data_IF_776727392061
#
_entry.id   IF_776727392061
#
_cell.length_a   1.000
_cell.length_b   1.000
_cell.length_c   1.000
_cell.angle_alpha   90.00
_cell.angle_beta   90.00
_cell.angle_gamma   90.00
#
_symmetry.space_group_name_H-M   'P 1'
#
loop_
_entity.id
_entity.type
_entity.pdbx_description
1 polymer ?
#
# COMPACT_ATOMS: atom_id res chain seq x y z
N UNK A 1 0.73 8.38 53.97
CA UNK A 1 -0.12 8.12 52.62
C UNK A 1 1.38 7.81 51.83
N UNK A 2 1.15 6.51 50.99
CA UNK A 2 2.02 6.12 49.96
C UNK A 2 1.23 5.97 48.77
N UNK A 3 0.80 6.55 47.61
CA UNK A 3 -0.12 6.23 46.56
C UNK A 3 1.10 5.65 45.56
N UNK A 4 0.96 4.80 44.41
CA UNK A 4 1.25 3.55 44.34
C UNK A 4 2.38 3.84 43.17
N UNK A 5 3.31 3.64 42.73
CA UNK A 5 4.17 3.55 41.54
C UNK A 5 3.16 3.00 40.19
N UNK A 6 2.96 4.50 39.52
CA UNK A 6 2.32 3.85 37.96
C UNK A 6 3.19 3.58 36.87
N UNK A 7 3.44 2.89 35.94
CA UNK A 7 3.87 2.46 34.24
C UNK A 7 5.15 2.54 34.86
N UNK A 8 5.75 1.51 33.39
CA UNK A 8 5.49 1.57 31.85
C UNK A 8 4.79 0.34 31.82
N UNK A 9 3.90 -0.10 31.03
CA UNK A 9 3.94 -1.09 30.33
C UNK A 9 4.07 -1.41 28.84
N UNK A 10 5.40 -2.59 28.90
CA UNK A 10 6.06 -3.02 27.97
C UNK A 10 5.12 -3.18 26.49
N UNK A 11 4.15 -2.86 25.72
CA UNK A 11 3.72 -2.96 24.49
C UNK A 11 4.56 -3.56 23.93
N UNK A 12 4.57 -4.71 23.48
CA UNK A 12 5.53 -5.90 22.48
C UNK A 12 4.70 -5.35 21.48
N UNK A 13 4.17 -4.74 20.05
CA UNK A 13 3.86 -4.46 19.34
C UNK A 13 4.38 -3.83 18.11
N UNK A 14 5.41 -4.94 17.71
CA UNK A 14 6.17 -4.43 16.53
C UNK A 14 6.93 -5.97 16.10
N UNK A 15 6.37 -6.47 15.84
CA UNK A 15 7.05 -7.85 14.64
C UNK A 15 6.39 -6.76 13.03
N UNK A 16 7.35 -5.84 12.87
CA UNK A 16 7.45 -4.64 11.51
C UNK A 16 7.80 -5.94 10.81
N UNK A 17 6.53 -5.72 9.89
CA UNK A 17 7.02 -5.93 8.15
C UNK A 17 8.38 -5.48 7.71
N UNK A 18 9.25 -5.90 7.73
CA UNK A 18 10.56 -5.37 7.45
C UNK A 18 10.60 -5.10 5.89
N UNK A 19 10.78 -4.04 5.91
CA UNK A 19 10.71 -3.48 4.48
C UNK A 19 9.73 -2.57 4.11
N UNK A 20 8.25 -2.19 4.86
CA UNK A 20 7.39 -1.51 4.22
C UNK A 20 6.87 -0.32 4.34
N UNK A 21 6.56 0.40 3.54
CA UNK A 21 6.14 1.77 4.16
C UNK A 21 4.33 1.12 4.52
N UNK A 22 4.25 1.44 5.58
CA UNK A 22 3.21 1.31 6.93
C UNK A 22 2.56 2.62 7.49
N UNK A 23 1.44 2.08 8.23
CA UNK A 23 0.65 3.22 9.04
C UNK A 23 -0.43 2.47 10.20
N UNK A 24 -0.52 3.14 11.40
CA UNK A 24 -1.48 2.64 12.13
C UNK A 24 -2.99 3.06 12.43
N UNK A 25 -2.40 4.55 11.13
CA UNK A 25 -4.33 5.58 10.96
C UNK A 25 -4.09 5.26 9.36
N UNK A 26 -5.38 5.11 8.71
CA UNK A 26 -5.42 5.77 6.87
C UNK A 26 -4.98 7.26 6.72
N UNK A 27 -4.52 7.37 5.87
CA UNK A 27 -3.93 8.43 5.51
C UNK A 27 -4.76 9.13 4.48
N UNK A 28 -5.33 7.83 3.78
CA UNK A 28 -6.31 7.96 2.58
C UNK A 28 -7.74 7.58 3.24
N UNK A 29 -8.29 8.33 2.89
CA UNK A 29 -10.58 9.07 2.65
C UNK A 29 -10.86 9.08 2.04
N UNK A 30 -12.45 9.11 1.73
CA UNK A 30 -13.37 9.52 1.06
C UNK A 30 -13.25 10.69 0.23
N UNK A 31 -12.32 11.29 0.32
CA UNK A 31 -12.12 12.78 0.13
C UNK A 31 -11.21 12.61 -1.04
N UNK A 32 -9.41 11.88 -0.14
CA UNK A 32 -8.39 11.94 -0.66
C UNK A 32 -8.19 10.95 -1.66
N UNK A 33 -8.41 9.41 -1.21
CA UNK A 33 -8.77 8.19 -2.00
C UNK A 33 -9.72 8.08 -3.05
N UNK A 34 -9.86 9.00 -3.53
CA UNK A 34 -11.38 8.84 -4.45
C UNK A 34 -11.10 8.31 -5.64
N UNK A 35 -9.91 8.19 -6.86
CA UNK A 35 -9.58 7.74 -7.80
C UNK A 35 -10.05 6.02 -8.29
N UNK A 36 -10.92 5.94 -9.74
CA UNK A 36 -11.80 4.82 -10.10
C UNK A 36 -10.33 4.22 -10.99
N UNK A 37 -9.39 4.01 -10.98
CA UNK A 37 -8.69 3.20 -12.08
C UNK A 37 -9.03 1.98 -12.82
N UNK A 38 -9.70 0.94 -11.63
CA UNK A 38 -10.74 -0.24 -12.47
C UNK A 38 -11.80 0.18 -12.82
N UNK A 39 -12.40 -1.15 -13.37
CA UNK A 39 -13.86 -1.33 -13.32
C UNK A 39 -14.65 -2.12 -12.75
N UNK A 40 -15.95 -2.35 -11.72
CA UNK A 40 -16.32 -3.51 -11.48
C UNK A 40 -16.40 -4.76 -12.16
N UNK A 41 -16.24 -5.81 -11.20
CA UNK A 41 -15.99 -7.09 -12.25
C UNK A 41 -14.73 -7.99 -11.56
N UNK A 42 -15.15 -8.85 -12.76
CA UNK A 42 -13.73 -10.41 -12.08
C UNK A 42 -12.57 -9.67 -12.72
N UNK A 43 -11.41 -9.99 -11.73
CA UNK A 43 -10.58 -10.16 -12.00
C UNK A 43 -8.77 -11.23 -12.23
N UNK A 44 -8.30 -11.42 -12.37
CA UNK A 44 -7.20 -12.05 -12.13
C UNK A 44 -5.96 -11.51 -11.49
N UNK A 45 -5.24 -11.59 -10.66
CA UNK A 45 -4.29 -10.85 -9.69
C UNK A 45 -3.17 -12.38 -9.81
N UNK A 46 -2.15 -11.78 -10.00
CA UNK A 46 -0.71 -12.81 -10.25
C UNK A 46 0.06 -12.12 -9.82
N UNK A 47 1.21 -13.11 -9.15
CA UNK A 47 2.38 -12.14 -8.88
C UNK A 47 3.25 -11.85 -9.86
N UNK A 48 4.33 -10.89 -9.73
CA UNK A 48 4.94 -10.47 -10.88
C UNK A 48 6.25 -11.30 -10.33
N UNK A 49 6.50 -12.37 -11.24
CA UNK A 49 8.21 -12.74 -11.00
C UNK A 49 8.12 -13.86 -11.53
N UNK A 50 9.61 -14.03 -11.55
CA UNK A 50 9.94 -15.18 -12.50
C UNK A 50 9.76 -16.76 -12.31
N UNK A 51 9.58 -16.45 -10.76
CA UNK A 51 9.22 -18.20 -10.60
C UNK A 51 7.32 -18.32 -10.14
N UNK A 52 6.97 -17.20 -10.35
CA UNK A 52 5.23 -17.48 -10.58
C UNK A 52 4.75 -18.29 -11.45
N UNK A 53 4.00 -19.24 -11.41
CA UNK A 53 3.31 -20.02 -12.31
C UNK A 53 1.43 -19.65 -12.34
N UNK A 54 0.52 -19.91 -13.23
CA UNK A 54 -0.71 -19.77 -13.32
C UNK A 54 -1.10 -19.86 -11.87
N UNK A 55 -0.84 -21.15 -11.45
CA UNK A 55 -1.34 -21.91 -9.89
C UNK A 55 -1.17 -20.58 -9.14
N UNK A 56 -0.66 -19.08 -9.03
CA UNK A 56 -0.33 -18.80 -7.86
C UNK A 56 -1.12 -17.68 -8.26
N UNK A 57 -2.07 -17.66 -9.05
CA UNK A 57 -2.97 -16.50 -9.83
C UNK A 57 -4.25 -16.95 -8.91
N UNK A 58 -4.81 -15.55 -8.65
CA UNK A 58 -6.18 -15.46 -7.77
C UNK A 58 -7.06 -15.24 -8.39
N UNK A 59 -8.56 -15.31 -8.53
CA UNK A 59 -9.86 -14.79 -8.91
C UNK A 59 -10.19 -14.13 -7.88
N UNK A 60 -10.92 -12.42 -8.06
CA UNK A 60 -11.56 -12.04 -7.29
C UNK A 60 -12.18 -10.94 -7.80
N UNK A 61 -13.32 -10.94 -7.19
CA UNK A 61 -14.22 -9.60 -7.69
C UNK A 61 -13.70 -8.42 -7.05
N UNK A 62 -13.48 -7.51 -7.91
CA UNK A 62 -13.54 -5.92 -7.69
C UNK A 62 -15.02 -4.90 -7.66
N UNK A 63 -15.05 -4.26 -6.51
CA UNK A 63 -16.33 -3.90 -6.60
C UNK A 63 -16.00 -1.99 -6.15
N UNK A 64 -16.36 -1.20 -6.49
CA UNK A 64 -16.06 0.47 -6.18
C UNK A 64 -17.02 0.67 -4.86
N UNK A 65 -17.25 0.99 -4.14
CA UNK A 65 -18.23 1.20 -2.87
C UNK A 65 -18.11 2.77 -2.70
N UNK A 66 -19.69 2.97 -2.67
CA UNK A 66 -19.56 4.37 -1.92
C UNK A 66 -19.25 5.36 -1.10
N UNK A 67 -18.15 4.98 -0.46
CA UNK A 67 -17.27 5.13 0.30
C UNK A 67 -15.78 5.76 -0.38
N UNK A 68 -15.74 5.56 -1.46
CA UNK A 68 -14.43 5.82 -2.57
C UNK A 68 -13.47 4.70 -2.71
N UNK A 69 -14.04 3.17 -1.37
CA UNK A 69 -12.76 2.54 -1.63
C UNK A 69 -13.44 1.28 -2.76
N UNK A 70 -12.02 0.69 -3.13
CA UNK A 70 -12.27 -0.79 -3.77
C UNK A 70 -12.62 -2.12 -2.94
N UNK A 71 -13.49 -2.84 -2.85
CA UNK A 71 -13.61 -4.00 -2.25
C UNK A 71 -12.93 -5.10 -3.11
N UNK A 72 -11.74 -5.94 -2.90
CA UNK A 72 -11.67 -6.85 -3.35
C UNK A 72 -12.24 -8.42 -2.53
N UNK A 73 -12.60 -8.93 -3.75
CA UNK A 73 -13.50 -9.94 -3.00
C UNK A 73 -13.19 -11.47 -3.30
N UNK A 74 -12.46 -11.92 -2.70
CA UNK A 74 -11.85 -13.64 -3.03
C UNK A 74 -12.91 -14.41 -2.20
N UNK A 75 -12.73 -15.78 -2.94
CA UNK A 75 -13.40 -16.98 -2.32
C UNK A 75 -12.89 -17.22 -0.90
N UNK A 76 -11.03 -16.90 -0.86
CA UNK A 76 -10.54 -17.81 -0.02
C UNK A 76 -10.30 -17.07 1.44
N UNK A 77 -10.72 -15.77 0.83
CA UNK A 77 -10.82 -14.72 2.07
C UNK A 77 -11.82 -14.64 2.92
N UNK A 78 -12.19 -14.35 4.54
CA UNK A 78 -12.86 -14.05 4.96
C UNK A 78 -14.23 -12.44 5.00
N UNK A 79 -13.24 -11.85 4.63
CA UNK A 79 -13.27 -10.65 4.59
C UNK A 79 -12.50 -9.96 3.18
N UNK A 80 -13.15 -8.95 2.71
CA UNK A 80 -12.54 -8.58 1.44
C UNK A 80 -11.44 -7.44 1.75
N UNK A 81 -10.09 -6.84 0.56
CA UNK A 81 -9.32 -6.30 1.05
C UNK A 81 -10.05 -5.26 0.47
N UNK A 82 -9.86 -4.06 1.25
CA UNK A 82 -10.17 -2.81 0.99
C UNK A 82 -8.84 -1.84 0.49
N UNK A 83 -8.77 -1.26 -0.63
CA UNK A 83 -7.81 -0.36 -0.99
C UNK A 83 -8.86 0.97 -1.44
N UNK A 84 -7.60 2.10 -1.62
CA UNK A 84 -8.39 3.49 -1.75
C UNK A 84 -7.00 4.06 -2.84
N UNK A 85 -7.44 4.64 -4.00
CA UNK A 85 -6.53 5.12 -5.20
C UNK A 85 -6.68 6.36 -4.90
N UNK A 86 -4.99 7.27 -4.87
CA UNK A 86 -5.32 8.78 -5.05
C UNK A 86 -4.14 9.05 -6.34
N UNK A 87 -4.74 9.37 -7.19
CA UNK A 87 -3.81 9.64 -8.48
C UNK A 87 -2.85 10.52 -8.42
N UNK A 88 -1.87 10.10 -8.68
CA UNK A 88 -0.52 10.97 -8.68
C UNK A 88 0.57 11.16 -9.92
N UNK A 89 -0.37 10.52 -10.73
CA UNK A 89 0.52 11.01 -12.40
C UNK A 89 -0.59 10.48 -13.49
N UNK A 90 -0.24 10.74 -14.85
CA UNK A 90 -1.13 9.75 -15.59
C UNK A 90 -0.92 8.26 -15.72
N UNK A 91 -2.14 7.96 -15.61
CA UNK A 91 -2.14 6.15 -15.00
C UNK A 91 -1.06 5.48 -13.66
N UNK A 92 -0.81 6.58 -13.11
CA UNK A 92 0.10 6.69 -11.65
C UNK A 92 -0.89 6.71 -10.11
N UNK A 93 -0.75 6.16 -9.30
CA UNK A 93 -1.89 6.05 -8.51
C UNK A 93 -0.71 5.72 -7.30
N UNK A 94 -1.00 6.41 -6.15
CA UNK A 94 -0.97 5.92 -4.37
C UNK A 94 -1.77 5.25 -4.27
N UNK A 95 -1.55 4.21 -3.34
CA UNK A 95 -2.68 2.65 -3.25
C UNK A 95 -2.46 2.90 -1.98
N UNK A 96 -3.85 2.75 -0.61
CA UNK A 96 -3.50 2.58 0.24
C UNK A 96 -4.60 1.46 0.89
N UNK A 97 -3.74 0.12 1.49
CA UNK A 97 -4.71 -1.57 1.76
C UNK A 97 -4.89 -1.21 3.14
N UNK A 98 -6.16 -1.67 3.63
CA UNK A 98 -5.85 -2.15 5.24
C UNK A 98 -5.47 -3.91 5.14
N UNK A 99 -4.90 -3.89 5.94
CA UNK A 99 -4.27 -4.96 6.42
C UNK A 99 -4.65 -5.55 7.70
N UNK A 100 -4.39 -6.57 7.86
CA UNK A 100 -5.06 -7.42 9.44
C UNK A 100 -4.53 -6.26 10.53
N UNK A 101 -5.24 -6.29 11.58
CA UNK A 101 -4.87 -5.40 12.89
C UNK A 101 -4.59 -4.01 13.27
N UNK A 102 -5.78 -4.06 12.00
CA UNK A 102 -5.73 -2.45 11.47
C UNK A 102 -4.77 -1.42 11.18
N UNK A 103 -3.72 -2.26 10.37
CA UNK A 103 -2.42 -1.49 10.11
C UNK A 103 -2.94 -1.38 8.58
N UNK A 104 -2.02 -0.22 8.17
CA UNK A 104 -1.87 0.20 6.66
C UNK A 104 -0.79 -0.10 5.53
N UNK A 105 -0.68 -0.60 4.88
CA UNK A 105 0.10 -1.10 3.91
C UNK A 105 0.09 -0.20 2.59
N UNK A 106 0.84 -0.01 1.85
CA UNK A 106 1.24 0.99 0.44
C UNK A 106 1.79 0.86 -0.19
N UNK A 107 0.92 0.80 -1.55
CA UNK A 107 1.62 0.72 -2.76
C UNK A 107 1.47 1.84 -4.06
N UNK A 108 2.68 1.36 -4.63
CA UNK A 108 2.07 2.07 -6.08
C UNK A 108 1.77 1.63 -7.17
N UNK A 109 0.25 2.05 -7.72
CA UNK A 109 -0.31 1.78 -8.80
C UNK A 109 -0.16 2.10 -9.82
N UNK A 110 0.35 0.86 -11.14
CA UNK A 110 0.39 1.68 -12.25
C UNK A 110 -0.28 0.88 -13.23
N UNK A 111 -1.33 1.58 -14.42
CA UNK A 111 -2.26 1.47 -15.38
C UNK A 111 -3.58 1.48 -14.91
N UNK A 112 -4.81 0.78 -15.73
CA UNK A 112 -6.04 1.17 -15.75
C UNK A 112 -7.19 0.12 -15.43
N UNK A 113 -8.27 -0.05 -16.18
CA UNK A 113 -9.41 -1.44 -15.60
C UNK A 113 -8.68 -2.24 -16.45
N UNK A 114 -7.77 -2.20 -17.74
CA UNK A 114 -7.08 -3.48 -18.50
C UNK A 114 -6.28 -4.18 -17.57
N UNK A 115 -5.28 -3.39 -17.37
CA UNK A 115 -4.09 -3.76 -16.28
C UNK A 115 -3.32 -3.03 -15.83
N UNK A 116 -3.22 -3.51 -14.37
CA UNK A 116 -2.93 -2.69 -13.44
C UNK A 116 -2.07 -3.57 -12.35
N UNK A 117 -0.91 -2.91 -12.29
CA UNK A 117 0.26 -3.43 -11.45
C UNK A 117 0.41 -2.50 -9.96
N UNK A 118 0.58 -3.60 -8.70
CA UNK A 118 0.57 -3.10 -7.68
C UNK A 118 2.12 -3.02 -7.11
N UNK A 119 3.03 -2.67 -6.85
CA UNK A 119 4.04 -2.78 -6.65
C UNK A 119 4.30 -1.92 -5.12
N UNK A 120 4.15 -2.65 -3.91
CA UNK A 120 4.79 -1.96 -2.25
C UNK A 120 5.97 -1.39 -2.50
N UNK A 121 5.80 -0.52 -1.80
CA UNK A 121 6.55 0.33 -1.85
C UNK A 121 7.35 0.24 -0.72
N UNK A 122 8.79 0.59 -0.82
CA UNK A 122 9.71 0.02 0.59
C UNK A 122 10.35 1.68 0.83
N UNK A 123 10.52 1.63 2.14
CA UNK A 123 11.28 3.08 2.48
C UNK A 123 12.37 3.08 2.13
N UNK A 124 13.27 1.99 1.82
CA UNK A 124 15.04 2.28 1.63
C UNK A 124 14.98 2.44 0.12
N UNK A 125 14.05 2.01 -0.53
CA UNK A 125 14.17 2.35 -2.32
C UNK A 125 13.63 3.87 -2.79
N UNK A 126 13.12 3.99 -1.27
CA UNK A 126 13.04 5.78 -1.79
C UNK A 126 14.37 6.70 -2.36
N UNK A 127 14.46 7.61 -2.75
CA UNK A 127 15.79 8.51 -3.48
C UNK A 127 16.19 8.81 -2.33
N UNK A 128 17.30 9.42 -1.51
CA UNK A 128 18.01 9.57 -0.34
C UNK A 128 17.29 11.34 -0.18
N UNK A 129 17.24 12.24 -0.97
CA UNK A 129 16.54 13.36 -1.48
C UNK A 129 15.15 13.55 -0.76
N UNK A 130 14.20 12.15 -1.73
CA UNK A 130 13.12 12.66 -1.26
C UNK A 130 12.80 12.08 0.37
N UNK A 131 13.06 10.89 0.27
CA UNK A 131 12.92 10.46 2.19
C UNK A 131 13.72 11.44 3.05
N UNK A 132 14.36 11.80 3.15
CA UNK A 132 14.82 12.71 4.09
C UNK A 132 14.16 13.75 3.93
N UNK A 133 14.03 14.68 3.07
CA UNK A 133 12.90 15.59 3.00
C UNK A 133 11.59 15.44 3.68
N UNK A 134 11.10 13.85 3.45
CA UNK A 134 9.60 13.84 3.60
C UNK A 134 9.71 13.17 5.55
N UNK A 135 11.10 12.71 6.07
CA UNK A 135 11.37 12.49 7.25
C UNK A 135 11.18 14.11 8.06
N UNK A 136 12.43 14.89 7.60
CA UNK A 136 12.47 16.55 8.08
C UNK A 136 11.35 16.73 8.57
N UNK A 137 10.49 16.65 7.09
CA UNK A 137 8.40 17.26 7.42
C UNK A 137 8.02 16.77 7.92
N UNK A 138 8.27 15.77 8.64
CA UNK A 138 7.30 14.80 9.31
C UNK A 138 6.00 14.28 8.37
N UNK A 139 6.33 13.79 7.44
CA UNK A 139 5.40 13.11 6.46
C UNK A 139 5.82 11.72 6.49
N UNK A 140 6.74 11.24 6.89
CA UNK A 140 7.32 9.37 7.49
C UNK A 140 8.08 9.90 8.72
N UNK A 141 8.06 8.80 9.12
CA UNK A 141 8.91 9.09 10.82
C UNK A 141 9.52 6.90 10.06
N UNK A 142 10.63 7.35 11.26
CA UNK A 142 11.49 5.58 10.94
C UNK A 142 12.03 5.76 12.13
N UNK A 143 12.03 4.55 13.16
CA UNK A 143 12.79 4.29 14.41
C UNK A 143 14.23 3.71 14.05
N UNK A 144 14.60 3.27 12.62
CA UNK A 144 15.64 2.72 11.86
C UNK A 144 16.55 3.58 11.35
N UNK A 145 17.90 3.38 11.45
CA UNK A 145 18.72 3.55 10.23
C UNK A 145 19.09 3.73 9.46
N UNK A 146 18.25 2.24 9.35
CA UNK A 146 18.68 1.89 7.53
C UNK A 146 17.32 2.14 6.77
N UNK A 147 16.50 2.56 7.42
CA UNK A 147 15.42 2.98 6.77
C UNK A 147 14.22 1.68 6.31
N UNK A 148 14.82 0.66 7.37
CA UNK A 148 14.02 -0.58 6.55
C UNK A 148 12.48 -0.75 6.74
N UNK A 149 11.84 0.15 7.40
CA UNK A 149 10.55 0.71 7.62
C UNK A 149 10.38 2.09 7.51
N UNK A 150 9.46 2.38 7.28
CA UNK A 150 8.85 3.82 7.65
C UNK A 150 7.23 3.95 8.06
N UNK A 151 7.04 4.73 8.83
CA UNK A 151 5.76 5.04 9.16
C UNK A 151 4.87 6.30 8.26
N UNK A 152 4.26 6.36 7.47
CA UNK A 152 3.31 6.91 6.60
C UNK A 152 2.75 8.13 7.35
N UNK A 153 2.45 9.15 8.07
CA UNK A 153 1.97 10.39 8.81
C UNK A 153 0.77 11.09 8.08
N UNK A 154 1.25 11.48 6.60
CA UNK A 154 0.44 12.27 5.57
C UNK A 154 0.11 11.87 4.31
N UNK A 155 -1.10 12.23 3.75
CA UNK A 155 -0.88 12.06 2.22
C UNK A 155 -0.17 12.48 1.44
N UNK A 156 0.83 13.72 1.79
CA UNK A 156 1.57 14.27 1.28
C UNK A 156 3.04 12.95 1.31
N UNK A 157 3.62 11.92 2.15
CA UNK A 157 4.13 10.99 2.25
C UNK A 157 3.85 10.43 1.75
N UNK A 158 2.88 9.52 1.70
CA UNK A 158 2.05 8.30 0.54
C UNK A 158 2.37 9.19 -0.70
N UNK A 159 2.09 10.16 -1.18
CA UNK A 159 1.83 10.62 -2.79
C UNK A 159 3.20 11.34 -3.65
N UNK A 160 3.68 11.42 -2.62
CA UNK A 160 5.34 11.80 -2.75
C UNK A 160 6.02 10.64 -2.98
N UNK A 161 6.17 9.56 -2.16
CA UNK A 161 6.48 8.12 -2.06
C UNK A 161 6.34 7.37 -3.41
N UNK A 162 5.29 7.41 -3.96
CA UNK A 162 4.43 6.89 -4.97
C UNK A 162 4.78 7.86 -6.22
N UNK A 163 5.12 8.82 -6.33
CA UNK A 163 5.63 9.53 -7.36
C UNK A 163 7.26 9.43 -7.96
N UNK A 164 7.99 9.19 -6.67
CA UNK A 164 9.77 8.88 -6.96
C UNK A 164 9.35 7.44 -7.93
N UNK A 165 8.20 6.40 -7.37
CA UNK A 165 8.10 5.71 -7.98
C UNK A 165 7.44 5.56 -9.42
N UNK A 166 6.42 6.51 -9.51
CA UNK A 166 5.86 6.78 -10.71
C UNK A 166 7.21 7.33 -12.22
N UNK A 167 8.27 8.06 -11.06
CA UNK A 167 9.33 8.77 -12.28
C UNK A 167 10.01 7.55 -12.42
N UNK A 168 10.26 6.60 -11.84
CA UNK A 168 11.42 5.33 -11.80
C UNK A 168 12.42 5.75 -11.45
N UNK A 169 12.28 6.61 -10.28
CA UNK A 169 13.27 7.34 -9.43
C UNK A 169 13.38 6.38 -7.96
N UNK A 170 12.65 5.57 -7.56
CA UNK A 170 12.41 4.44 -6.73
C UNK A 170 12.29 3.22 -7.28
N UNK A 171 13.54 2.38 -6.98
CA UNK A 171 13.74 0.66 -7.71
C UNK A 171 13.86 0.19 -6.72
N UNK A 172 13.38 -0.95 -6.55
CA UNK A 172 13.72 -2.23 -5.87
C UNK A 172 14.39 -3.16 -6.27
N UNK A 173 15.34 -3.88 -6.02
CA UNK A 173 16.29 -5.02 -6.34
C UNK A 173 15.59 -6.27 -6.47
N UNK A 174 14.18 -6.50 -5.35
CA UNK A 174 12.80 -7.75 -5.57
C UNK A 174 11.81 -6.84 -5.49
N UNK A 175 10.95 -6.17 -6.48
CA UNK A 175 9.98 -5.50 -6.15
C UNK A 175 9.01 -6.29 -6.15
N UNK A 176 8.65 -6.23 -4.72
CA UNK A 176 7.22 -7.18 -4.33
C UNK A 176 5.88 -6.60 -5.79
N UNK A 177 5.76 -6.92 -6.54
CA UNK A 177 4.14 -6.79 -7.34
C UNK A 177 3.32 -7.77 -7.66
N UNK A 178 2.29 -7.09 -7.85
CA UNK A 178 0.56 -8.01 -8.22
C UNK A 178 0.41 -7.24 -9.21
N UNK A 179 0.06 -8.07 -10.54
CA UNK A 179 -0.57 -7.67 -11.32
C UNK A 179 -1.90 -8.38 -11.31
N UNK A 180 -2.87 -7.43 -11.63
CA UNK A 180 -4.30 -6.95 -11.84
C UNK A 180 -5.12 -7.35 -13.33
N UNK A 181 -5.79 -8.62 -13.67
CA UNK A 181 -6.30 -8.12 -15.27
C UNK A 181 -7.25 -8.61 -15.34
N UNK A 182 -8.54 -8.41 -16.43
CA UNK A 182 -9.96 -8.53 -16.03
C UNK A 182 -9.66 -10.19 -16.99
N UNK A 183 -10.84 -10.92 -15.73
CA UNK A 183 -10.93 -12.35 -16.57
C UNK A 183 -11.50 -12.45 -17.71
N UNK A 184 -11.27 -13.23 -18.11
CA UNK A 184 -12.28 -13.90 -19.25
C UNK A 184 -13.71 -13.97 -18.92
N UNK A 185 -14.63 -13.33 -20.08
CA UNK A 185 -16.15 -13.40 -20.16
C UNK A 185 -16.42 -14.80 -19.63
N UNK A 186 -17.51 -15.56 -19.38
CA UNK A 186 -17.63 -16.48 -19.51
C UNK A 186 -18.74 -16.83 -19.87
#
# INVERSE_FOLDING_TARGET
MRFPVKAVGVSAGALMLAGCLVSEFPVLDASSGRAKPLKDGAYIACPVSEEASEDDCQTMTVVFQPDRSYHFISEEEEEPSVLRFRRVGNRGYAVQSKEEHDEFAYYYGAGNSNRMTLTWMMCKDLPENVRTKLLENGDLESDSDDYEACEVKTVRGLTDAARAYHRGQAESDEPITMELTPAPAE
#
